data_IF_724359349251
#
_entry.id   IF_724359349251
#
_cell.length_a   1.000
_cell.length_b   1.000
_cell.length_c   1.000
_cell.angle_alpha   90.00
_cell.angle_beta   90.00
_cell.angle_gamma   90.00
#
_symmetry.space_group_name_H-M   'P 1'
#
loop_
_entity.id
_entity.type
_entity.pdbx_description
1 polymer ?
#
# COMPACT_ATOMS: atom_id res chain seq x y z
N UNK A 1 1.73 26.08 3.15
CA UNK A 1 3.18 24.71 2.68
C UNK A 1 3.19 24.51 4.39
N UNK A 2 2.90 23.07 4.41
CA UNK A 2 3.45 22.45 5.25
C UNK A 2 5.01 22.52 4.93
N UNK A 3 5.91 23.18 5.12
CA UNK A 3 7.27 23.25 5.38
C UNK A 3 7.87 22.05 5.68
N UNK A 4 7.95 20.93 5.61
CA UNK A 4 9.06 19.67 6.02
C UNK A 4 10.10 20.86 6.39
N UNK A 5 10.34 20.79 7.74
CA UNK A 5 11.68 20.96 8.64
C UNK A 5 12.55 19.90 7.65
N UNK A 6 13.93 20.15 7.17
CA UNK A 6 14.72 19.03 6.92
C UNK A 6 14.85 18.70 7.90
N UNK A 7 14.59 17.80 8.99
CA UNK A 7 15.00 17.42 9.98
C UNK A 7 15.70 16.44 9.67
N UNK A 8 16.75 16.05 9.25
CA UNK A 8 17.72 14.94 9.35
C UNK A 8 17.04 13.48 10.26
N UNK A 9 16.62 12.89 8.71
CA UNK A 9 16.81 11.30 8.64
C UNK A 9 18.02 11.13 7.90
N UNK A 10 18.28 10.44 8.62
CA UNK A 10 19.87 9.74 7.79
C UNK A 10 19.23 9.24 6.89
N UNK A 11 19.33 10.09 5.52
CA UNK A 11 19.72 9.05 4.35
C UNK A 11 20.35 7.94 4.26
N UNK A 12 19.55 6.85 3.74
CA UNK A 12 21.24 5.57 4.04
C UNK A 12 21.37 6.11 2.94
N UNK A 13 23.18 5.73 2.84
CA UNK A 13 24.43 5.59 2.22
C UNK A 13 23.38 4.28 1.06
N UNK A 14 24.52 4.65 -0.44
CA UNK A 14 23.77 3.56 -1.47
C UNK A 14 24.47 2.22 -0.85
N UNK A 15 25.51 2.08 0.17
CA UNK A 15 25.98 1.19 0.71
C UNK A 15 24.98 0.38 1.77
N UNK A 16 24.58 1.03 2.69
CA UNK A 16 23.44 0.73 3.56
C UNK A 16 22.24 0.30 2.84
N UNK A 17 21.92 0.87 1.58
CA UNK A 17 20.78 -0.04 1.33
C UNK A 17 21.51 -0.67 0.63
N UNK A 18 22.75 -1.53 -0.15
CA UNK A 18 22.89 -2.32 -0.50
C UNK A 18 22.88 -3.75 0.73
N UNK A 19 23.64 -3.27 1.89
CA UNK A 19 23.59 -4.21 2.96
C UNK A 19 21.82 -4.83 3.47
N UNK A 20 21.11 -3.73 3.40
CA UNK A 20 19.65 -3.82 3.41
C UNK A 20 19.07 -5.05 2.21
N UNK A 21 19.67 -4.27 1.35
CA UNK A 21 18.82 -5.62 0.37
C UNK A 21 19.24 -7.01 -0.01
N UNK A 22 20.59 -7.10 0.42
CA UNK A 22 21.33 -8.76 0.73
C UNK A 22 20.75 -9.05 2.05
N UNK A 23 20.89 -8.20 2.77
CA UNK A 23 20.41 -8.98 3.99
C UNK A 23 18.35 -9.49 4.08
N UNK A 24 17.54 -8.66 3.47
CA UNK A 24 16.24 -9.41 2.82
C UNK A 24 16.15 -10.21 1.52
N UNK A 25 17.04 -9.71 1.15
CA UNK A 25 16.74 -10.70 -0.12
C UNK A 25 16.88 -12.47 0.06
N UNK A 26 18.00 -12.56 1.24
CA UNK A 26 18.62 -13.50 2.04
C UNK A 26 17.05 -14.23 2.81
N UNK A 27 16.75 -12.97 3.83
CA UNK A 27 15.78 -13.25 4.54
C UNK A 27 14.54 -13.88 4.26
N UNK A 28 13.82 -13.22 3.06
CA UNK A 28 12.82 -13.41 2.47
C UNK A 28 12.69 -14.75 1.40
N UNK A 29 13.86 -14.99 1.52
CA UNK A 29 14.65 -16.06 0.71
C UNK A 29 14.39 -16.18 -0.82
N UNK A 30 14.83 -14.87 -1.11
CA UNK A 30 14.99 -14.31 -2.64
C UNK A 30 15.89 -14.58 -3.39
N UNK A 31 16.94 -15.17 -2.84
CA UNK A 31 18.31 -15.94 -3.82
C UNK A 31 17.76 -16.42 -5.18
N UNK A 32 18.59 -16.06 -6.22
CA UNK A 32 18.54 -16.41 -7.11
C UNK A 32 17.14 -16.68 -8.38
N UNK A 33 16.60 -15.18 -7.70
CA UNK A 33 15.45 -14.38 -8.47
C UNK A 33 16.52 -13.42 -9.04
N UNK A 34 16.18 -12.83 -10.56
CA UNK A 34 16.54 -11.64 -11.11
C UNK A 34 16.25 -10.72 -10.93
N UNK A 35 16.74 -10.08 -9.42
CA UNK A 35 16.48 -8.65 -9.01
C UNK A 35 17.57 -7.59 -9.47
N UNK A 36 16.79 -6.61 -9.75
CA UNK A 36 17.78 -5.35 -10.18
C UNK A 36 17.13 -4.25 -9.13
N UNK A 37 18.51 -3.33 -8.37
CA UNK A 37 18.03 -2.11 -7.65
C UNK A 37 18.08 -1.12 -8.63
N UNK A 38 17.05 -0.03 -9.01
CA UNK A 38 17.64 1.12 -9.76
C UNK A 38 17.40 2.47 -9.11
N UNK A 39 18.83 2.54 -9.11
CA UNK A 39 18.82 3.81 -7.80
C UNK A 39 18.83 4.97 -8.44
N UNK A 40 17.67 5.94 -8.34
CA UNK A 40 17.34 7.10 -8.84
C UNK A 40 17.66 8.04 -8.17
N UNK A 41 18.38 9.30 -8.07
CA UNK A 41 18.92 10.23 -8.42
C UNK A 41 18.03 11.56 -8.60
N UNK A 42 17.16 11.70 -8.47
CA UNK A 42 16.05 12.56 -8.57
C UNK A 42 15.04 12.81 -7.11
N UNK A 43 14.97 14.14 -6.73
CA UNK A 43 13.81 14.60 -5.66
C UNK A 43 12.95 13.61 -6.16
N UNK A 44 12.36 13.11 -4.78
CA UNK A 44 11.53 11.94 -4.99
C UNK A 44 10.15 12.90 -5.99
N UNK A 45 9.25 12.30 -6.55
CA UNK A 45 8.51 12.70 -7.11
C UNK A 45 7.46 13.31 -5.96
N UNK A 46 7.61 14.78 -5.68
CA UNK A 46 6.67 15.46 -5.14
C UNK A 46 4.80 15.18 -5.27
N UNK A 47 4.59 14.96 -6.01
CA UNK A 47 3.10 14.54 -6.85
C UNK A 47 2.94 13.32 -6.25
N UNK A 48 3.41 12.34 -6.57
CA UNK A 48 2.97 10.85 -5.92
C UNK A 48 3.20 10.45 -4.39
N UNK A 49 4.25 11.14 -3.85
CA UNK A 49 4.87 10.62 -2.77
C UNK A 49 4.94 9.05 -2.97
N UNK A 50 5.91 8.53 -3.58
CA UNK A 50 6.55 7.34 -3.40
C UNK A 50 7.78 7.44 -3.46
N UNK A 51 8.38 6.19 -2.63
CA UNK A 51 10.05 6.18 -1.80
C UNK A 51 10.74 5.36 -2.51
N UNK A 52 9.59 3.82 -3.19
CA UNK A 52 10.15 2.91 -3.97
C UNK A 52 9.10 2.50 -5.11
N UNK A 53 9.24 1.62 -6.13
CA UNK A 53 7.87 0.79 -6.44
C UNK A 53 9.02 -0.56 -7.20
N UNK A 54 8.45 -1.45 -7.32
CA UNK A 54 8.15 -2.77 -7.79
C UNK A 54 7.68 -2.84 -8.73
N UNK A 55 8.78 -3.25 -10.15
CA UNK A 55 8.23 -3.72 -11.44
C UNK A 55 8.66 -4.91 -11.69
N UNK A 56 7.67 -5.45 -12.92
CA UNK A 56 8.31 -6.43 -13.07
C UNK A 56 8.60 -6.25 -14.73
N UNK A 57 10.11 -6.70 -15.27
CA UNK A 57 9.99 -6.38 -16.59
C UNK A 57 9.92 -7.90 -17.53
N UNK A 58 8.84 -7.80 -18.22
CA UNK A 58 8.75 -8.92 -19.05
C UNK A 58 9.77 -9.16 -20.29
N UNK A 59 10.18 -8.41 -21.20
CA UNK A 59 11.49 -8.66 -21.49
C UNK A 59 12.69 -9.41 -21.25
N UNK A 60 13.08 -8.95 -20.04
CA UNK A 60 14.26 -9.18 -19.32
C UNK A 60 13.79 -10.46 -18.04
N UNK A 61 13.19 -10.49 -17.97
CA UNK A 61 11.92 -11.47 -17.06
C UNK A 61 12.48 -10.99 -15.48
N UNK A 62 12.50 -10.25 -15.37
CA UNK A 62 13.21 -9.76 -13.99
C UNK A 62 12.35 -8.70 -13.21
N UNK A 63 12.99 -8.82 -12.11
CA UNK A 63 11.95 -7.72 -11.07
C UNK A 63 13.21 -6.58 -10.81
N UNK A 64 12.52 -5.35 -10.94
CA UNK A 64 13.26 -4.51 -10.66
C UNK A 64 12.16 -3.65 -9.68
N UNK A 65 13.44 -2.93 -8.49
CA UNK A 65 12.74 -2.00 -7.60
C UNK A 65 13.50 -0.83 -8.15
N UNK A 66 12.83 0.40 -8.55
CA UNK A 66 13.51 1.86 -8.60
C UNK A 66 13.23 2.39 -6.82
N UNK A 67 14.24 2.02 -6.09
CA UNK A 67 14.58 3.56 -5.08
C UNK A 67 14.78 4.50 -5.21
N UNK A 68 14.39 5.74 -4.65
CA UNK A 68 14.44 7.11 -4.90
C UNK A 68 14.96 7.87 -3.78
N UNK A 69 15.46 8.80 -3.36
CA UNK A 69 16.18 9.35 -2.73
C UNK A 69 15.23 9.68 -1.40
N UNK A 70 16.08 9.90 -0.39
CA UNK A 70 15.44 9.43 1.08
C UNK A 70 14.48 8.31 1.42
N UNK A 71 14.72 7.39 0.45
CA UNK A 71 14.32 5.79 0.84
C UNK A 71 14.60 5.42 2.19
N UNK A 72 13.98 4.85 3.21
CA UNK A 72 14.10 4.22 4.31
C UNK A 72 13.96 2.58 4.26
N UNK A 73 14.59 2.60 5.10
CA UNK A 73 15.13 1.35 5.76
C UNK A 73 13.40 0.14 5.10
N UNK A 74 12.25 0.59 5.53
CA UNK A 74 10.66 -0.04 5.74
C UNK A 74 10.22 -0.16 4.64
N UNK A 75 11.13 1.48 3.71
CA UNK A 75 10.23 1.21 2.28
C UNK A 75 11.34 -0.25 1.79
N UNK A 76 12.56 0.14 1.80
CA UNK A 76 13.24 -1.05 0.82
C UNK A 76 12.66 -2.09 1.08
N UNK A 77 12.53 -2.77 2.65
CA UNK A 77 11.99 -4.35 3.04
C UNK A 77 10.69 -4.23 2.59
N UNK A 78 9.79 -3.26 2.21
CA UNK A 78 8.43 -3.33 2.26
C UNK A 78 8.32 -3.47 0.34
N UNK A 79 9.21 -2.93 -0.69
CA UNK A 79 8.99 -3.28 -2.05
C UNK A 79 9.52 -4.48 -2.37
N UNK A 80 10.76 -5.60 -1.57
CA UNK A 80 11.19 -6.55 -1.77
C UNK A 80 9.77 -7.69 -0.72
N UNK A 81 8.93 -7.26 0.35
CA UNK A 81 7.55 -8.08 0.21
C UNK A 81 6.67 -8.06 -0.58
N UNK A 82 6.61 -7.14 -1.70
CA UNK A 82 5.66 -7.40 -2.66
C UNK A 82 6.17 -8.23 -3.75
N UNK A 83 7.69 -8.71 -3.71
CA UNK A 83 8.37 -9.75 -4.47
C UNK A 83 8.01 -11.17 -3.69
N UNK A 84 8.54 -11.12 -2.69
CA UNK A 84 8.22 -12.43 -1.38
C UNK A 84 6.58 -12.67 -1.25
N UNK A 85 5.53 -11.84 -1.84
CA UNK A 85 4.51 -11.85 -1.42
C UNK A 85 3.96 -12.67 -2.88
N UNK A 86 4.26 -12.40 -3.80
CA UNK A 86 4.25 -12.97 -5.00
C UNK A 86 4.45 -14.10 -4.98
N UNK A 87 5.53 -14.68 -4.55
CA UNK A 87 5.91 -15.81 -4.67
C UNK A 87 5.41 -16.91 -3.62
N UNK A 88 4.71 -16.76 -2.68
CA UNK A 88 4.32 -17.17 -1.28
C UNK A 88 2.87 -17.18 -1.81
N UNK A 89 2.49 -16.49 -3.03
CA UNK A 89 1.13 -16.72 -3.39
C UNK A 89 1.26 -17.91 -4.93
N UNK A 90 2.37 -18.16 -5.23
CA UNK A 90 2.75 -18.58 -6.06
C UNK A 90 1.84 -17.93 -8.08
N UNK A 91 1.92 -16.56 -7.97
CA UNK A 91 1.52 -15.67 -8.39
C UNK A 91 2.61 -14.56 -9.16
N UNK A 92 3.51 -14.54 -9.69
CA UNK A 92 4.41 -13.85 -9.73
C UNK A 92 3.80 -12.45 -10.50
N UNK A 93 3.08 -12.88 -11.37
CA UNK A 93 2.38 -11.33 -12.10
C UNK A 93 1.31 -10.71 -11.02
N UNK A 94 1.33 -11.07 -9.96
CA UNK A 94 0.10 -10.49 -8.59
C UNK A 94 0.46 -9.48 -8.70
N UNK A 95 1.81 -8.89 -7.54
CA UNK A 95 2.24 -7.44 -7.19
C UNK A 95 2.85 -6.86 -8.11
N UNK A 96 2.97 -7.10 -9.10
CA UNK A 96 3.93 -6.62 -10.37
C UNK A 96 2.96 -5.46 -10.64
N UNK A 97 3.11 -4.25 -10.33
CA UNK A 97 2.80 -3.05 -11.41
C UNK A 97 4.32 -3.32 -12.65
N UNK A 98 3.22 -3.66 -13.72
CA UNK A 98 4.16 -4.50 -14.88
C UNK A 98 4.25 -2.88 -15.69
N UNK A 99 5.47 -2.97 -15.91
CA UNK A 99 5.94 -2.23 -17.53
C UNK A 99 4.98 -3.24 -18.10
N UNK A 100 3.40 -3.11 -17.70
CA UNK A 100 2.24 -3.46 -18.79
C UNK A 100 3.02 -2.18 -20.07
N UNK A 101 2.65 -3.01 -21.31
CA UNK A 101 3.26 -2.13 -22.00
C UNK A 101 2.59 -0.88 -21.77
N UNK A 102 3.59 0.41 -22.44
CA UNK A 102 3.13 1.79 -21.87
C UNK A 102 1.96 2.16 -22.19
N UNK A 103 0.97 1.80 -23.90
CA UNK A 103 0.07 1.85 -23.70
C UNK A 103 -0.93 1.01 -22.74
N UNK A 104 -1.19 0.13 -21.86
CA UNK A 104 -2.10 -0.15 -21.43
C UNK A 104 -2.22 0.19 -19.90
N UNK A 105 -1.11 0.50 -19.36
CA UNK A 105 -0.97 1.83 -18.12
C UNK A 105 -1.81 2.87 -18.09
N UNK A 106 -1.40 3.50 -19.94
CA UNK A 106 -2.15 4.91 -20.51
C UNK A 106 -3.45 4.41 -20.31
N UNK A 107 -4.41 3.37 -20.13
CA UNK A 107 -5.57 2.87 -20.06
C UNK A 107 -6.11 2.76 -18.82
N UNK A 108 -5.47 2.80 -17.74
CA UNK A 108 -5.78 2.47 -16.55
C UNK A 108 -6.09 3.40 -15.67
N UNK A 109 -7.13 3.82 -15.07
CA UNK A 109 -7.47 4.85 -14.29
C UNK A 109 -6.02 4.66 -12.62
N UNK A 110 -5.40 5.71 -13.04
CA UNK A 110 -4.29 5.88 -11.49
C UNK A 110 -4.88 5.77 -10.46
N UNK A 111 -5.49 6.38 -9.91
CA UNK A 111 -6.89 6.97 -9.45
C UNK A 111 -6.72 5.45 -8.31
N UNK A 112 -7.73 4.92 -9.14
CA UNK A 112 -8.41 3.14 -8.91
C UNK A 112 -6.77 2.61 -8.60
N UNK A 113 -6.23 2.64 -9.28
CA UNK A 113 -4.50 1.64 -8.87
C UNK A 113 -4.23 1.91 -7.94
N UNK A 114 -4.30 2.88 -7.38
CA UNK A 114 -3.26 3.60 -6.20
C UNK A 114 -4.18 2.58 -4.73
N UNK A 115 -5.57 2.76 -5.01
CA UNK A 115 -6.42 2.56 -3.92
C UNK A 115 -5.69 0.69 -4.01
N UNK A 116 -5.88 0.11 -5.12
CA UNK A 116 -5.36 -1.26 -4.71
C UNK A 116 -4.23 -1.36 -4.15
N UNK A 117 -3.27 -1.00 -4.84
CA UNK A 117 -1.78 -0.89 -3.76
C UNK A 117 -2.26 -0.58 -2.60
N UNK A 118 -2.44 0.03 -1.96
CA UNK A 118 -2.58 0.66 -0.65
C UNK A 118 -3.41 -0.46 0.02
N UNK A 119 -4.44 -1.71 -0.44
CA UNK A 119 -4.57 -2.57 0.12
C UNK A 119 -3.76 -3.86 -0.01
N UNK A 120 -3.94 -3.92 -1.08
CA UNK A 120 -2.15 -4.89 -1.18
C UNK A 120 -1.08 -4.23 -0.39
N UNK A 121 -0.23 -3.34 -0.41
CA UNK A 121 0.40 -3.39 0.83
C UNK A 121 -0.14 -3.69 2.28
N UNK A 122 -1.50 -3.77 2.60
CA UNK A 122 -1.50 -4.34 3.86
C UNK A 122 -1.39 -5.76 3.92
N UNK A 123 -1.38 -6.48 2.76
CA UNK A 123 -0.83 -7.82 2.84
C UNK A 123 0.44 -8.04 3.04
N UNK A 124 1.39 -7.25 1.79
CA UNK A 124 2.72 -7.06 2.26
C UNK A 124 3.33 -7.19 3.63
N UNK A 125 2.73 -6.00 4.16
CA UNK A 125 3.02 -5.42 5.27
C UNK A 125 2.58 -6.61 6.45
N UNK A 126 1.61 -6.64 6.69
CA UNK A 126 0.81 -8.26 7.25
C UNK A 126 2.23 -9.44 7.12
N UNK A 127 2.41 -9.89 5.81
CA UNK A 127 3.52 -11.20 5.79
C UNK A 127 4.86 -10.98 6.09
N UNK A 128 5.35 -9.46 6.19
CA UNK A 128 6.88 -8.85 6.15
C UNK A 128 6.39 -9.18 8.22
N UNK A 129 5.46 -8.39 8.79
CA UNK A 129 5.44 -8.76 10.02
C UNK A 129 5.88 -9.73 10.90
N UNK A 130 5.48 -10.93 10.10
CA UNK A 130 6.17 -12.18 10.37
C UNK A 130 7.95 -12.47 10.90
N UNK A 131 8.51 -11.83 10.38
CA UNK A 131 9.84 -11.61 10.26
C UNK A 131 10.05 -10.60 11.47
N UNK A 132 10.94 -11.01 12.02
CA UNK A 132 12.11 -10.29 13.11
C UNK A 132 12.80 -9.08 12.45
N UNK A 133 12.83 -7.74 13.24
CA UNK A 133 13.38 -6.57 12.71
C UNK A 133 12.35 -5.94 11.67
N UNK A 134 11.49 -6.63 11.06
CA UNK A 134 10.60 -5.35 10.16
C UNK A 134 9.54 -5.34 11.48
N UNK A 135 9.26 -5.56 12.35
CA UNK A 135 7.97 -5.42 12.96
C UNK A 135 8.37 -4.04 13.59
N UNK A 136 9.35 -3.72 14.28
CA UNK A 136 9.82 -2.14 14.97
C UNK A 136 10.10 -1.35 14.30
N UNK A 137 10.28 -2.02 13.16
CA UNK A 137 10.22 -0.62 11.89
C UNK A 137 8.89 -0.09 11.57
N UNK A 138 8.00 -1.21 11.42
CA UNK A 138 6.26 -1.03 10.92
C UNK A 138 5.68 -0.74 12.71
N UNK A 139 5.80 -0.79 13.55
CA UNK A 139 5.01 -0.04 14.83
C UNK A 139 5.70 1.36 15.11
N UNK A 140 7.04 1.98 14.45
CA UNK A 140 7.53 3.35 14.44
C UNK A 140 6.83 3.80 13.12
N UNK A 141 7.02 2.84 12.22
CA UNK A 141 6.01 4.36 11.00
C UNK A 141 4.79 4.48 11.67
N UNK A 142 3.86 3.08 12.30
CA UNK A 142 2.44 3.59 12.41
C UNK A 142 2.53 4.81 13.79
N UNK A 143 3.57 4.40 15.29
CA UNK A 143 3.65 5.72 15.84
C UNK A 143 3.34 6.77 15.40
N UNK A 144 4.51 7.15 13.89
CA UNK A 144 4.91 8.85 13.40
C UNK A 144 3.36 9.02 12.54
N UNK A 145 2.63 8.04 12.05
CA UNK A 145 1.60 8.26 11.09
C UNK A 145 0.21 8.69 12.10
N UNK A 146 -0.12 8.20 13.19
CA UNK A 146 -0.73 8.34 13.97
C UNK A 146 -0.59 9.94 14.81
N UNK A 147 0.34 10.46 14.46
CA UNK A 147 0.56 11.83 14.81
C UNK A 147 0.86 13.18 13.73
N UNK A 148 0.89 12.16 12.85
CA UNK A 148 0.85 13.25 11.55
C UNK A 148 -0.93 13.09 11.01
N UNK A 149 -1.29 14.26 10.57
CA UNK A 149 -2.26 14.51 10.11
C UNK A 149 -2.50 15.53 8.51
N UNK A 150 -3.25 14.57 7.63
CA UNK A 150 -3.44 15.29 6.63
C UNK A 150 -4.13 16.40 6.51
N UNK A 151 -3.54 17.83 5.82
CA UNK A 151 -4.55 18.78 5.98
C UNK A 151 -5.68 19.23 5.47
N UNK A 152 -6.61 19.11 6.37
CA UNK A 152 -7.85 19.10 5.70
C UNK A 152 -8.04 20.05 4.69
N UNK A 153 -7.08 21.03 4.56
CA UNK A 153 -7.37 22.27 3.36
C UNK A 153 -7.07 21.76 1.46
N UNK A 154 -6.06 20.83 1.85
CA UNK A 154 -5.39 20.33 0.92
C UNK A 154 -5.95 19.30 0.15
N UNK A 155 -6.59 18.36 0.68
CA UNK A 155 -7.40 16.94 0.20
C UNK A 155 -8.46 16.66 0.19
N UNK A 156 -8.98 16.14 -1.05
CA UNK A 156 -10.41 15.79 -1.04
C UNK A 156 -11.15 14.09 -0.12
N UNK A 157 -12.10 14.52 -0.61
CA UNK A 157 -12.65 13.35 0.16
C UNK A 157 -11.99 12.08 0.10
N UNK A 158 -11.56 11.61 -1.09
CA UNK A 158 -10.62 10.78 -1.85
C UNK A 158 -9.56 9.91 -1.28
N UNK A 159 -9.02 11.30 -0.66
CA UNK A 159 -7.21 11.50 -0.58
C UNK A 159 -7.12 10.95 0.83
N UNK A 160 -8.70 11.26 1.93
CA UNK A 160 -8.80 10.91 3.09
C UNK A 160 -9.98 9.78 3.60
N UNK A 161 -10.18 8.80 2.28
CA UNK A 161 -10.24 7.66 2.48
C UNK A 161 -9.21 6.65 2.09
N UNK A 162 -8.62 7.03 1.21
CA UNK A 162 -7.37 6.27 0.99
C UNK A 162 -6.32 6.41 2.09
N UNK A 163 -6.18 7.47 3.22
CA UNK A 163 -5.84 7.06 4.46
C UNK A 163 -6.10 6.26 4.99
N UNK A 164 -7.55 6.31 5.43
CA UNK A 164 -8.29 5.65 6.26
C UNK A 164 -8.22 4.59 6.26
N UNK A 165 -8.33 3.47 4.44
CA UNK A 165 -8.54 2.43 4.71
C UNK A 165 -6.88 1.60 4.77
N UNK A 166 -6.03 2.07 4.74
CA UNK A 166 -4.73 1.45 5.16
C UNK A 166 -4.45 1.58 7.00
N UNK A 167 -4.73 3.12 7.40
CA UNK A 167 -4.66 2.94 8.90
C UNK A 167 -5.96 2.20 9.84
N UNK A 168 -6.71 1.97 8.84
CA UNK A 168 -7.66 0.97 9.56
C UNK A 168 -7.44 -0.39 9.71
N UNK A 169 -6.64 -1.00 8.67
CA UNK A 169 -5.80 -2.67 8.60
C UNK A 169 -5.00 -2.25 9.13
N UNK A 170 -4.28 -1.44 9.19
CA UNK A 170 -2.31 -1.89 10.15
C UNK A 170 -2.70 -1.54 11.57
N UNK A 171 -3.95 -0.81 12.16
CA UNK A 171 -3.90 -1.16 13.05
C UNK A 171 -4.76 -1.97 14.15
N UNK A 172 -5.87 -1.90 13.30
CA UNK A 172 -7.02 -3.19 13.89
C UNK A 172 -6.75 -4.65 13.59
N UNK A 173 -5.62 -5.06 12.43
CA UNK A 173 -5.58 -6.37 12.09
C UNK A 173 -4.84 -6.83 11.56
N UNK A 174 -3.23 -5.91 11.78
CA UNK A 174 -1.62 -6.22 11.26
C UNK A 174 -1.09 -5.74 13.06
N UNK A 175 -1.39 -4.52 13.69
CA UNK A 175 -0.47 -4.15 14.81
C UNK A 175 -0.84 -5.62 15.90
N UNK A 176 0.19 -6.01 16.40
CA UNK A 176 0.37 -6.97 17.93
C UNK A 176 -1.24 -6.15 18.98
N UNK A 177 -1.78 -7.80 19.33
CA UNK A 177 -2.57 -6.98 20.94
C UNK A 177 -2.05 -6.50 21.89
N UNK A 178 -0.16 -6.14 22.23
CA UNK A 178 0.63 -5.19 22.83
C UNK A 178 0.61 -3.49 22.71
N UNK A 179 0.98 -3.87 21.01
CA UNK A 179 1.20 -2.18 21.06
C UNK A 179 -0.29 -2.02 19.81
N UNK A 180 -0.94 -2.51 19.70
CA UNK A 180 -2.84 -2.34 19.52
C UNK A 180 -3.05 -1.53 21.22
N UNK A 181 -3.36 -2.07 21.93
CA UNK A 181 -3.20 -1.65 23.47
C UNK A 181 -3.28 -0.57 23.74
N UNK A 182 -1.34 -0.36 23.49
CA UNK A 182 -0.84 0.60 23.62
C UNK A 182 -1.21 2.07 23.37
N UNK A 183 -1.16 2.00 21.56
CA UNK A 183 -1.56 2.99 21.05
C UNK A 183 -3.44 3.35 20.64
N UNK A 184 -4.08 2.45 21.28
CA UNK A 184 -5.58 2.12 21.35
C UNK A 184 -6.76 3.81 21.36
N UNK A 185 -6.12 4.94 22.46
CA UNK A 185 -6.42 6.24 22.53
C UNK A 185 -6.44 7.08 21.18
N UNK A 186 -4.94 6.33 20.50
CA UNK A 186 -4.38 7.76 19.56
C UNK A 186 -5.12 6.87 18.05
N UNK A 187 -5.07 5.81 18.14
CA UNK A 187 -5.77 4.87 16.95
C UNK A 187 -7.70 5.45 16.72
N UNK A 188 -8.06 5.21 17.73
CA UNK A 188 -9.32 5.41 17.68
C UNK A 188 -9.75 6.81 17.49
N UNK A 189 -9.04 8.29 17.78
CA UNK A 189 -8.95 9.52 17.62
C UNK A 189 -8.57 9.85 16.45
N UNK A 190 -7.57 8.93 15.98
CA UNK A 190 -7.16 9.12 14.82
C UNK A 190 -8.00 8.44 13.37
N UNK A 191 -8.43 7.58 13.57
CA UNK A 191 -9.70 7.10 12.68
C UNK A 191 -10.64 7.53 12.33
N UNK A 192 -11.30 8.22 13.99
CA UNK A 192 -12.15 8.93 13.85
C UNK A 192 -12.31 10.22 13.15
N UNK A 193 -11.52 10.66 13.49
CA UNK A 193 -10.83 12.11 12.96
C UNK A 193 -10.60 12.41 11.26
N UNK A 194 -10.30 11.09 10.77
CA UNK A 194 -10.14 11.20 9.00
C UNK A 194 -11.91 10.88 8.41
N UNK A 195 -12.27 9.59 9.41
CA UNK A 195 -13.97 9.36 9.19
C UNK A 195 -14.47 10.54 8.87
N UNK A 196 -14.56 11.28 9.76
CA UNK A 196 -15.26 12.89 10.14
C UNK A 196 -14.98 13.36 8.70
N UNK A 197 -13.62 13.51 8.37
CA UNK A 197 -13.12 14.72 7.54
C UNK A 197 -13.41 14.36 5.91
N UNK A 198 -13.48 12.77 6.01
CA UNK A 198 -14.24 12.47 4.84
C UNK A 198 -15.84 12.20 4.36
N UNK A 199 -16.66 12.23 5.69
CA UNK A 199 -17.83 12.04 5.77
C UNK A 199 -18.37 13.67 5.47
N UNK A 200 -17.68 15.12 6.09
CA UNK A 200 -17.68 16.44 5.98
C UNK A 200 -17.64 16.66 4.02
N UNK A 201 -16.40 16.05 3.90
CA UNK A 201 -16.16 16.67 2.03
C UNK A 201 -16.64 15.42 1.30
N UNK A 202 -17.48 14.76 1.48
CA UNK A 202 -18.64 13.92 0.84
C UNK A 202 -19.80 14.54 0.70
N UNK A 203 -20.13 15.15 1.94
CA UNK A 203 -21.30 15.98 1.97
C UNK A 203 -21.12 17.43 1.15
N UNK A 204 -20.55 17.79 0.85
CA UNK A 204 -19.93 19.13 0.22
C UNK A 204 -19.97 18.76 -0.63
N UNK A 205 -19.70 17.82 -1.75
CA UNK A 205 -19.04 16.81 -2.89
C UNK A 205 -20.31 16.72 -3.36
N UNK A 206 -21.73 16.58 -2.59
CA UNK A 206 -22.96 16.07 -2.97
C UNK A 206 -23.01 14.78 -3.23
N UNK A 207 -21.52 14.00 -3.10
CA UNK A 207 -21.42 12.98 -3.04
C UNK A 207 -22.63 12.25 -1.77
N UNK A 208 -23.41 10.83 -1.60
CA UNK A 208 -23.93 10.43 -0.49
C UNK A 208 -23.14 9.39 -0.02
N UNK A 209 -21.87 9.40 0.64
CA UNK A 209 -21.29 8.60 1.84
C UNK A 209 -21.95 9.05 2.86
N UNK A 210 -22.78 8.15 3.21
CA UNK A 210 -23.95 8.41 4.78
C UNK A 210 -22.63 7.33 5.84
N UNK A 211 -23.02 7.33 6.88
CA UNK A 211 -22.63 7.07 8.21
C UNK A 211 -22.32 5.76 8.10
N UNK A 212 -23.94 5.23 7.86
CA UNK A 212 -24.11 3.61 7.22
C UNK A 212 -23.05 3.03 6.41
N UNK A 213 -22.63 3.62 5.36
CA UNK A 213 -21.99 2.97 4.46
C UNK A 213 -20.15 3.17 5.12
N UNK A 214 -20.00 4.00 5.80
CA UNK A 214 -18.48 3.45 6.61
C UNK A 214 -18.09 2.95 7.74
N UNK A 215 -19.73 2.06 8.67
CA UNK A 215 -19.76 1.22 9.00
C UNK A 215 -20.07 0.03 8.19
N UNK A 216 -20.57 -0.14 7.04
CA UNK A 216 -20.37 -1.38 5.98
C UNK A 216 -19.07 -1.28 5.63
N UNK A 217 -18.15 -0.68 5.30
CA UNK A 217 -16.87 -0.37 5.29
C UNK A 217 -15.88 -0.65 5.87
N UNK A 218 -16.27 -0.63 7.52
CA UNK A 218 -15.50 -1.33 8.57
C UNK A 218 -15.36 -2.76 8.82
N UNK A 219 -16.41 -2.93 8.41
CA UNK A 219 -17.14 -4.46 8.57
C UNK A 219 -16.66 -5.29 7.72
N UNK A 220 -16.30 -4.46 6.04
CA UNK A 220 -15.92 -5.02 5.14
C UNK A 220 -14.79 -5.28 5.23
N UNK A 221 -13.76 -4.01 5.74
CA UNK A 221 -12.04 -4.67 6.41
C UNK A 221 -12.04 -5.32 7.26
N UNK A 222 -13.09 -5.47 8.33
CA UNK A 222 -12.61 -6.35 9.69
C UNK A 222 -12.29 -8.04 8.81
N UNK A 223 -13.09 -8.25 7.66
CA UNK A 223 -13.12 -9.22 6.86
C UNK A 223 -11.64 -9.93 6.32
N UNK A 224 -10.43 -8.62 6.10
CA UNK A 224 -9.34 -9.03 6.21
C UNK A 224 -9.04 -9.97 7.17
N UNK A 225 -9.01 -10.01 8.53
CA UNK A 225 -8.54 -10.79 9.58
C UNK A 225 -9.04 -12.58 9.22
N UNK A 226 -10.03 -12.55 8.25
CA UNK A 226 -9.65 -13.88 7.75
C UNK A 226 -9.05 -13.89 6.67
N UNK A 227 -8.96 -13.33 5.49
CA UNK A 227 -8.13 -13.82 4.12
C UNK A 227 -6.74 -13.21 4.27
N UNK A 228 -5.93 -12.79 5.40
CA UNK A 228 -4.57 -12.32 5.22
C UNK A 228 -3.79 -13.17 4.90
N UNK A 229 -4.03 -14.58 5.56
CA UNK A 229 -3.01 -15.63 5.19
C UNK A 229 -3.42 -16.53 4.19
N UNK A 230 -4.44 -15.65 3.10
CA UNK A 230 -5.04 -16.71 1.69
C UNK A 230 -3.92 -16.41 1.62
N UNK A 231 -3.64 -18.00 0.47
CA UNK A 231 -2.16 -18.57 -0.37
C UNK A 231 -3.13 -17.94 -2.06
N UNK A 232 -4.74 -18.21 -1.96
CA UNK A 232 -4.97 -17.74 -3.53
C UNK A 232 -5.14 -16.42 -3.74
N UNK A 233 -4.64 -15.69 -4.85
CA UNK A 233 -4.92 -14.31 -5.73
C UNK A 233 -6.07 -13.96 -5.34
N UNK A 234 -6.79 -14.86 -5.99
CA UNK A 234 -8.26 -14.55 -6.11
C UNK A 234 -9.29 -13.85 -5.27
N UNK A 235 -9.35 -14.37 -4.35
CA UNK A 235 -9.78 -14.58 -2.55
C UNK A 235 -9.23 -13.07 -2.24
N UNK A 236 -7.93 -12.22 -2.32
CA UNK A 236 -7.33 -11.08 -2.00
C UNK A 236 -8.03 -9.97 -3.03
N UNK A 237 -7.83 -10.32 -4.03
CA UNK A 237 -8.25 -9.77 -5.70
C UNK A 237 -9.69 -9.22 -5.03
N UNK A 238 -11.08 -10.13 -4.62
CA UNK A 238 -12.20 -10.78 -4.68
C UNK A 238 -12.46 -9.65 -3.43
N UNK A 239 -11.49 -9.43 -2.35
CA UNK A 239 -11.74 -8.93 -1.36
C UNK A 239 -11.42 -7.28 -1.50
N UNK A 240 -10.69 -6.91 -2.29
CA UNK A 240 -10.08 -5.45 -2.84
C UNK A 240 -11.26 -4.74 -3.35
N UNK A 241 -12.03 -5.79 -4.54
CA UNK A 241 -12.63 -5.51 -5.39
C UNK A 241 -13.98 -5.01 -4.70
N UNK A 242 -14.36 -6.13 -3.92
CA UNK A 242 -15.70 -5.62 -3.06
C UNK A 242 -15.29 -4.38 -2.15
N UNK A 243 -14.53 -4.27 -1.21
CA UNK A 243 -13.92 -2.94 -0.80
C UNK A 243 -13.70 -1.74 -0.99
N UNK A 244 -13.70 -1.95 -2.39
CA UNK A 244 -13.74 -0.67 -3.33
C UNK A 244 -14.82 -0.15 -3.74
N UNK A 245 -15.66 -1.68 -4.22
CA UNK A 245 -16.81 -1.20 -4.93
C UNK A 245 -18.20 -0.81 -3.92
N UNK A 246 -17.38 -1.18 -2.89
CA UNK A 246 -18.96 -0.05 -1.43
C UNK A 246 -18.48 1.23 -1.50
N UNK A 247 -17.65 1.90 -2.21
CA UNK A 247 -17.63 3.57 -2.71
C UNK A 247 -18.06 3.74 -3.90
N UNK A 248 -18.90 4.34 -3.98
CA UNK A 248 -19.95 4.82 -5.32
C UNK A 248 -19.04 6.24 -6.12
N UNK A 249 -17.47 6.08 -5.55
CA UNK A 249 -16.55 6.89 -6.64
C UNK A 249 -16.32 6.80 -8.16
N UNK A 250 -16.51 5.32 -8.20
CA UNK A 250 -16.17 4.98 -9.32
C UNK A 250 -17.39 3.76 -9.91
N UNK A 251 -18.00 3.98 -11.10
CA UNK A 251 -18.85 3.00 -11.58
C UNK A 251 -18.42 1.34 -11.38
N UNK A 252 -19.32 0.15 -11.34
CA UNK A 252 -18.46 -1.15 -11.05
C UNK A 252 -17.72 -1.20 -12.56
N UNK A 253 -18.35 -0.57 -13.71
CA UNK A 253 -17.74 -1.32 -14.95
C UNK A 253 -16.47 -0.60 -14.91
N UNK A 254 -16.49 1.09 -14.47
CA UNK A 254 -14.93 0.74 -14.58
C UNK A 254 -13.78 0.45 -13.41
N UNK A 255 -14.24 0.01 -12.40
CA UNK A 255 -13.68 -0.29 -11.22
C UNK A 255 -13.36 -1.56 -11.47
N UNK A 256 -14.12 -2.54 -12.33
CA UNK A 256 -14.01 -4.21 -13.13
C UNK A 256 -12.93 -3.73 -14.05
N UNK A 257 -13.31 -3.01 -14.97
CA UNK A 257 -12.37 -2.70 -16.20
C UNK A 257 -10.74 -2.46 -15.42
N UNK A 258 -10.47 -2.04 -14.65
CA UNK A 258 -9.08 -1.55 -13.88
C UNK A 258 -8.87 -2.65 -13.32
N UNK A 259 -9.29 -3.43 -12.28
CA UNK A 259 -9.12 -4.59 -12.03
C UNK A 259 -9.11 -5.58 -13.24
N UNK A 260 -9.30 -5.84 -13.91
CA UNK A 260 -8.65 -7.36 -15.20
C UNK A 260 -7.72 -6.67 -15.64
N UNK A 261 -7.15 -5.16 -16.22
CA UNK A 261 -6.35 -4.61 -16.40
C UNK A 261 -5.08 -4.80 -15.63
N UNK A 262 -5.34 -4.45 -14.23
CA UNK A 262 -4.10 -4.36 -12.68
C UNK A 262 -3.90 -6.00 -13.08
N UNK A 263 -4.51 -6.97 -13.02
CA UNK A 263 -4.39 -8.39 -12.37
C UNK A 263 -4.50 -9.11 -13.40
N UNK A 264 -4.61 -8.68 -14.36
CA UNK A 264 -4.31 -9.58 -15.68
C UNK A 264 -5.50 -10.78 -16.04
N UNK A 265 -6.47 -10.49 -15.28
CA UNK A 265 -7.40 -11.92 -15.45
C UNK A 265 -8.10 -12.24 -16.74
N UNK A 266 -7.42 -11.35 -18.04
CA UNK A 266 -8.09 -11.63 -19.17
C UNK A 266 -7.12 -13.02 -20.03
N UNK A 267 -5.42 -12.65 -19.60
CA UNK A 267 -4.80 -12.94 -20.68
C UNK A 267 -4.50 -14.59 -20.36
N UNK A 268 -4.61 -15.25 -19.39
CA UNK A 268 -4.34 -16.47 -18.98
C UNK A 268 -5.60 -17.33 -19.66
N UNK A 269 -5.62 -17.66 -20.81
CA UNK A 269 -6.38 -17.90 -22.15
C UNK A 269 -5.71 -18.28 -23.08
#
# INVERSE_FOLDING_TARGET
MSIHKPDSKPTLTFLEVQIICEEWVNKLQLEGLPIFFDYIEQPYNKKTFQKGIVLWDEEEKAWHIELYELIDKRAIIHELGHIYFAKILNDWYFVASCKVSKQRFRKMNYEITRYFNRLLDCFVDYHLTKFEGFYDAFVTYISSDLKEYPDPQRYDSRKFLFYYLKAYIDCYHILKSTDQNKFLPEIESHLIKIRNLVITKVRREKNKLSFKRFQNLDQKLDLFNEIKDSLESKVIVKFMFDTLNLFRFWSFEELRYNFNLYFNLYSKR
#
